data_IF_053147300710
#
_entry.id   IF_053147300710
#
_cell.length_a   1.000
_cell.length_b   1.000
_cell.length_c   1.000
_cell.angle_alpha   90.00
_cell.angle_beta   90.00
_cell.angle_gamma   90.00
#
_symmetry.space_group_name_H-M   'P 1'
#
loop_
_entity.id
_entity.type
_entity.pdbx_description
1 polymer ?
#
# COMPACT_ATOMS: atom_id res chain seq x y z
N UNK A 1 -14.49 0.44 8.24
CA UNK A 1 -13.40 1.17 7.71
C UNK A 1 -12.66 -0.09 7.92
N UNK A 2 -11.58 0.24 6.69
CA UNK A 2 -10.59 -0.50 6.33
C UNK A 2 -9.39 0.07 6.99
N UNK A 3 -8.43 -0.44 7.95
CA UNK A 3 -6.91 -0.18 7.99
C UNK A 3 -6.11 -0.72 7.40
N UNK A 4 -5.24 0.25 6.65
CA UNK A 4 -3.79 -0.63 5.92
C UNK A 4 -2.76 0.23 6.88
N UNK A 5 -2.08 -0.83 7.24
CA UNK A 5 -0.88 -0.27 7.26
C UNK A 5 0.78 -0.22 6.93
N UNK A 6 1.32 0.64 6.34
CA UNK A 6 2.28 0.68 5.64
C UNK A 6 4.04 0.58 6.19
N UNK A 7 4.91 -0.48 5.99
CA UNK A 7 5.73 -0.59 6.90
C UNK A 7 6.85 0.54 6.45
N UNK A 8 7.45 0.80 7.72
CA UNK A 8 9.11 2.06 7.48
C UNK A 8 9.65 1.74 6.03
N UNK A 9 10.22 2.40 5.55
CA UNK A 9 11.10 2.32 4.77
C UNK A 9 12.61 1.36 4.70
N UNK A 10 13.12 0.85 6.02
CA UNK A 10 14.03 0.50 6.29
C UNK A 10 13.44 -0.71 7.75
N UNK A 11 13.96 -1.26 7.61
CA UNK A 11 14.20 -2.51 8.42
C UNK A 11 14.80 -2.30 9.80
N UNK A 12 14.12 -2.95 10.95
CA UNK A 12 14.48 -2.47 12.36
C UNK A 12 14.40 -3.70 12.99
N UNK A 13 14.97 -3.64 13.78
CA UNK A 13 15.43 -4.56 15.45
C UNK A 13 13.66 -5.22 15.97
N UNK A 14 12.90 -6.40 15.71
CA UNK A 14 12.02 -6.90 16.08
C UNK A 14 10.81 -6.17 15.15
N UNK A 15 10.95 -5.36 14.65
CA UNK A 15 9.83 -5.46 13.24
C UNK A 15 8.44 -6.63 12.88
N UNK A 16 9.41 -7.58 12.58
CA UNK A 16 8.78 -9.32 12.69
C UNK A 16 7.53 -9.22 13.60
N UNK A 17 8.01 -8.77 14.81
CA UNK A 17 7.44 -9.08 15.91
C UNK A 17 6.34 -8.31 16.02
N UNK A 18 6.27 -6.75 15.85
CA UNK A 18 5.80 -5.90 15.67
C UNK A 18 4.58 -5.98 14.50
N UNK A 19 4.91 -6.86 13.51
CA UNK A 19 4.45 -6.89 12.54
C UNK A 19 2.74 -8.12 12.61
N UNK A 20 3.59 -8.87 13.55
CA UNK A 20 3.00 -10.26 13.95
C UNK A 20 1.64 -9.73 14.75
N UNK A 21 2.45 -8.75 16.01
CA UNK A 21 1.10 -8.02 16.95
C UNK A 21 0.38 -7.62 16.34
N UNK A 22 0.52 -6.85 15.39
CA UNK A 22 -0.86 -5.85 14.62
C UNK A 22 -1.45 -6.86 13.77
N UNK A 23 -0.92 -7.87 13.11
CA UNK A 23 -2.24 -8.85 12.74
C UNK A 23 -3.01 -9.78 13.68
N UNK A 24 -2.38 -10.16 15.20
CA UNK A 24 -3.37 -10.63 16.33
C UNK A 24 -4.52 -9.40 16.82
N UNK A 25 -3.81 -8.36 16.66
CA UNK A 25 -4.68 -7.31 17.37
C UNK A 25 -5.52 -7.03 15.65
N UNK A 26 -5.18 -7.71 14.90
CA UNK A 26 -6.87 -7.37 13.75
C UNK A 26 -6.07 -6.76 12.37
N UNK A 27 -5.21 -6.23 12.36
CA UNK A 27 -4.47 -5.80 11.07
C UNK A 27 -5.29 -6.64 9.83
N UNK A 28 -5.71 -6.12 8.92
CA UNK A 28 -6.34 -6.80 7.89
C UNK A 28 -5.59 -6.62 6.80
N UNK A 29 -4.70 -5.71 6.39
CA UNK A 29 -3.57 -5.30 5.36
C UNK A 29 -2.35 -4.75 5.48
N UNK A 30 -1.50 -5.41 5.60
CA UNK A 30 0.00 -4.98 5.50
C UNK A 30 0.83 -4.58 4.37
N UNK A 31 0.51 -3.73 4.11
CA UNK A 31 1.93 -2.91 2.79
C UNK A 31 3.66 -3.21 3.63
N UNK A 32 3.91 -4.30 2.81
CA UNK A 32 5.71 -4.36 2.90
C UNK A 32 6.54 -3.16 1.95
N UNK A 33 6.39 -1.90 2.21
CA UNK A 33 7.37 -0.92 1.75
C UNK A 33 8.82 -1.04 1.84
N UNK A 34 10.28 -1.37 1.04
CA UNK A 34 11.31 -1.54 1.66
C UNK A 34 12.08 -1.33 0.39
N UNK A 35 11.66 0.22 0.37
CA UNK A 35 12.51 0.74 -0.83
C UNK A 35 14.17 0.51 -0.83
N UNK A 36 14.90 -0.23 -2.00
CA UNK A 36 16.03 -0.65 -2.27
C UNK A 36 16.32 -2.17 -1.87
N UNK A 37 15.59 -2.84 -0.65
CA UNK A 37 15.67 -3.56 -0.35
C UNK A 37 15.84 -4.88 -1.22
N UNK A 38 16.82 -5.55 -1.24
CA UNK A 38 17.32 -7.20 -1.91
C UNK A 38 16.04 -7.90 -1.80
N UNK A 39 16.34 -9.02 -2.90
CA UNK A 39 15.47 -10.17 -2.50
C UNK A 39 15.36 -11.14 -1.28
N UNK A 40 16.96 -11.12 -1.17
CA UNK A 40 17.41 -11.91 0.18
C UNK A 40 16.77 -11.33 1.31
N UNK A 41 17.00 -9.51 1.46
CA UNK A 41 16.63 -8.87 2.83
C UNK A 41 15.14 -9.26 2.66
N UNK A 42 14.50 -9.12 2.00
CA UNK A 42 12.49 -9.35 1.62
C UNK A 42 12.43 -10.43 2.48
N UNK A 43 13.09 -11.41 1.72
CA UNK A 43 12.48 -12.80 1.76
C UNK A 43 13.26 -12.92 3.33
N UNK A 44 14.53 -12.26 3.70
CA UNK A 44 14.25 -13.03 5.24
C UNK A 44 13.48 -12.90 6.43
N UNK A 45 12.98 -11.10 5.99
CA UNK A 45 12.23 -10.48 6.51
C UNK A 45 10.42 -11.77 6.68
N UNK A 46 10.17 -12.03 5.43
CA UNK A 46 9.16 -12.64 5.07
C UNK A 46 8.90 -14.37 5.62
N UNK A 47 10.25 -14.85 6.05
CA UNK A 47 10.40 -15.78 6.99
C UNK A 47 10.45 -16.02 8.17
N UNK A 48 10.23 -14.81 8.68
CA UNK A 48 10.45 -14.27 10.34
C UNK A 48 8.87 -14.15 10.79
N UNK A 49 7.73 -14.14 9.44
CA UNK A 49 6.62 -13.93 9.81
C UNK A 49 5.53 -15.45 9.96
N UNK A 50 4.54 -15.60 10.73
CA UNK A 50 3.60 -16.46 11.09
C UNK A 50 3.26 -16.98 9.13
N UNK A 51 3.00 -17.63 8.54
CA UNK A 51 2.72 -17.97 6.92
C UNK A 51 1.04 -18.03 6.82
N UNK A 52 0.61 -18.22 7.78
CA UNK A 52 -1.19 -17.43 8.08
C UNK A 52 -1.69 -16.13 7.76
N UNK A 53 -0.26 -15.00 7.92
CA UNK A 53 -0.57 -14.07 7.62
C UNK A 53 0.00 -13.22 6.07
N UNK A 54 0.53 -14.21 5.14
CA UNK A 54 1.04 -13.72 3.95
C UNK A 54 0.18 -13.45 2.82
N UNK A 55 -1.50 -14.14 3.36
CA UNK A 55 -2.54 -13.56 2.17
C UNK A 55 -2.87 -12.15 2.35
N UNK A 56 -2.42 -11.72 3.54
CA UNK A 56 -2.84 -10.24 4.27
C UNK A 56 -1.56 -9.56 3.65
N UNK A 57 -0.75 -9.32 3.33
CA UNK A 57 0.87 -8.57 3.15
C UNK A 57 0.75 -8.61 1.25
N UNK A 58 0.55 -6.94 1.30
CA UNK A 58 0.72 -6.61 -0.30
C UNK A 58 2.78 -6.18 -0.30
N UNK A 59 3.13 -6.59 -1.42
CA UNK A 59 4.69 -5.99 -1.67
C UNK A 59 4.99 -5.14 -2.37
N UNK A 60 5.41 -4.12 -2.49
CA UNK A 60 5.96 -2.65 -2.96
C UNK A 60 7.28 -3.24 -3.64
N UNK A 61 8.41 -4.24 -3.49
CA UNK A 61 9.17 -4.31 -4.21
C UNK A 61 8.99 -5.56 -4.58
N UNK A 62 10.31 -6.30 -5.06
CA UNK A 62 10.21 -8.12 -5.48
C UNK A 62 9.04 -8.57 -5.55
N UNK A 63 8.64 -8.16 -6.55
CA UNK A 63 7.17 -8.79 -6.74
C UNK A 63 6.80 -9.81 -7.14
N UNK A 64 8.25 -10.90 -7.65
CA UNK A 64 8.00 -12.58 -7.37
C UNK A 64 8.00 -12.82 -6.42
N UNK A 65 8.39 -12.29 -5.10
CA UNK A 65 8.13 -12.87 -4.02
C UNK A 65 6.90 -13.26 -3.29
N UNK A 66 5.59 -12.41 -4.18
CA UNK A 66 4.32 -12.32 -3.78
C UNK A 66 4.10 -13.73 -4.38
N UNK A 67 4.47 -14.55 -5.29
CA UNK A 67 3.74 -15.65 -5.92
C UNK A 67 4.42 -17.11 -5.00
N UNK A 68 5.83 -16.53 -4.37
CA UNK A 68 6.92 -17.50 -3.79
C UNK A 68 6.05 -17.53 -2.41
N UNK A 69 5.27 -16.93 -1.78
CA UNK A 69 5.37 -16.46 0.24
C UNK A 69 3.63 -16.70 -0.36
N UNK A 70 3.24 -16.49 -1.35
CA UNK A 70 1.37 -16.59 -1.40
C UNK A 70 1.06 -15.29 -0.76
N UNK A 71 1.92 -13.98 -1.11
CA UNK A 71 1.72 -13.05 -0.90
C UNK A 71 0.27 -12.56 -1.27
N UNK A 72 -0.65 -11.57 -0.82
CA UNK A 72 -2.41 -11.48 -1.00
C UNK A 72 -1.51 -10.32 -2.42
N UNK A 73 -0.34 -9.75 -2.70
CA UNK A 73 -1.04 -9.02 -3.92
C UNK A 73 0.37 -8.08 -3.97
N UNK A 74 0.59 -7.03 -5.12
CA UNK A 74 1.27 -6.21 -5.22
C UNK A 74 1.10 -4.76 -5.27
N UNK A 75 1.92 -3.75 -5.07
CA UNK A 75 1.77 -2.34 -5.13
C UNK A 75 2.55 -1.81 -5.90
N UNK A 76 2.01 -0.85 -7.09
CA UNK A 76 2.36 -0.54 -8.48
C UNK A 76 2.76 1.33 -7.47
N UNK A 77 3.73 1.62 -7.94
CA UNK A 77 4.41 3.04 -7.77
C UNK A 77 5.80 3.19 -8.44
N UNK A 78 5.46 4.82 -8.59
CA UNK A 78 6.63 5.16 -9.16
C UNK A 78 8.01 4.51 -9.50
N UNK A 79 8.64 3.76 -8.57
CA UNK A 79 9.59 3.05 -9.09
C UNK A 79 9.43 1.85 -9.72
N UNK A 80 8.00 1.31 -9.46
CA UNK A 80 7.66 -0.20 -9.79
C UNK A 80 6.45 -0.07 -10.60
N UNK A 81 6.08 0.33 -11.71
CA UNK A 81 4.90 0.62 -12.28
C UNK A 81 4.26 -0.25 -13.40
N UNK A 82 4.90 -1.22 -13.25
CA UNK A 82 4.39 -2.27 -14.06
C UNK A 82 4.03 -3.83 -14.00
N UNK A 83 2.98 -3.86 -13.97
CA UNK A 83 2.50 -5.38 -14.06
C UNK A 83 3.06 -6.65 -14.05
N UNK A 84 3.96 -7.15 -13.31
CA UNK A 84 4.92 -8.33 -14.07
C UNK A 84 3.97 -9.12 -15.27
N UNK A 85 4.55 -9.93 -16.28
CA UNK A 85 3.93 -10.81 -17.41
C UNK A 85 3.08 -12.01 -16.55
N UNK A 86 2.15 -11.65 -17.28
CA UNK A 86 0.99 -13.07 -16.49
C UNK A 86 0.40 -12.65 -15.05
N UNK A 87 0.88 -11.83 -14.56
CA UNK A 87 0.32 -11.45 -13.12
C UNK A 87 -0.82 -11.52 -13.32
N UNK A 88 -1.71 -12.49 -12.60
CA UNK A 88 -3.58 -12.51 -12.14
C UNK A 88 -3.67 -12.02 -10.36
N UNK A 89 -2.53 -11.54 -9.81
CA UNK A 89 -3.02 -11.68 -8.46
C UNK A 89 -3.53 -10.02 -8.07
N UNK A 90 -3.64 -9.55 -7.05
CA UNK A 90 -4.37 -8.76 -6.19
C UNK A 90 -3.39 -7.41 -6.53
N UNK A 91 -4.03 -6.53 -7.24
CA UNK A 91 -3.35 -5.44 -7.66
C UNK A 91 -3.68 -4.03 -7.24
N UNK A 92 -2.85 -3.77 -5.95
CA UNK A 92 -3.15 -2.08 -5.83
C UNK A 92 -1.94 -0.83 -6.78
N UNK A 93 -2.64 0.36 -6.35
CA UNK A 93 -1.37 1.03 -6.97
C UNK A 93 -1.17 2.90 -5.68
N UNK A 94 -0.29 3.44 -6.30
CA UNK A 94 -0.27 4.99 -5.50
C UNK A 94 -1.24 5.76 -6.78
N UNK A 95 -1.79 6.78 -6.34
CA UNK A 95 -2.39 8.10 -7.88
C UNK A 95 -1.82 9.18 -6.60
N UNK A 96 -1.81 10.13 -6.95
CA UNK A 96 -1.35 11.75 -6.87
C UNK A 96 -2.35 12.90 -6.98
N UNK A 97 -3.43 12.23 -8.42
CA UNK A 97 -4.21 13.30 -8.71
C UNK A 97 -5.47 12.54 -8.77
N UNK A 98 -6.68 13.37 -8.93
CA UNK A 98 -8.11 12.30 -9.43
C UNK A 98 -8.08 11.75 -10.86
N UNK A 99 -7.57 12.18 -11.95
CA UNK A 99 -7.46 11.50 -13.13
C UNK A 99 -6.38 10.21 -12.87
N UNK A 100 -5.48 9.97 -12.37
CA UNK A 100 -4.51 9.07 -11.91
C UNK A 100 -5.88 8.14 -11.10
N UNK A 101 -6.68 8.19 -10.17
CA UNK A 101 -7.87 7.44 -9.55
C UNK A 101 -8.56 7.01 -10.74
N UNK A 102 -8.98 7.87 -11.66
CA UNK A 102 -9.79 7.47 -12.98
C UNK A 102 -9.45 6.28 -13.64
N UNK A 103 -8.10 6.54 -14.13
CA UNK A 103 -7.11 6.16 -14.87
C UNK A 103 -7.22 4.64 -14.44
N UNK A 104 -6.87 4.43 -12.91
CA UNK A 104 -5.95 3.15 -12.37
C UNK A 104 -7.23 2.16 -11.81
N UNK A 105 -8.19 3.06 -11.13
CA UNK A 105 -9.15 2.32 -10.21
C UNK A 105 -10.10 1.21 -11.01
N UNK A 106 -9.84 1.10 -12.11
CA UNK A 106 -10.60 0.01 -12.77
C UNK A 106 -9.82 -1.77 -12.58
N UNK A 107 -8.22 -1.18 -12.85
CA UNK A 107 -7.27 -2.28 -13.23
C UNK A 107 -7.16 -2.48 -12.03
N UNK A 108 -6.95 -1.64 -10.74
CA UNK A 108 -6.78 -2.19 -9.70
C UNK A 108 -7.78 -3.00 -8.01
N UNK A 109 -7.50 -3.71 -7.69
CA UNK A 109 -8.29 -4.04 -6.37
C UNK A 109 -8.75 -2.91 -6.01
N UNK A 110 -7.54 -1.76 -4.76
CA UNK A 110 -7.93 -0.28 -4.74
C UNK A 110 -6.80 0.38 -4.91
N UNK A 111 -6.78 1.58 -4.82
CA UNK A 111 -5.68 2.85 -5.09
C UNK A 111 -5.69 3.47 -4.24
N UNK A 112 -4.35 3.98 -3.44
CA UNK A 112 -4.24 5.21 -2.73
C UNK A 112 -4.18 6.63 -3.77
N UNK A 113 -5.11 7.70 -2.84
CA UNK A 113 -5.00 8.51 -2.84
C UNK A 113 -4.20 9.45 -2.26
N UNK A 114 -3.09 10.39 -2.33
CA UNK A 114 -1.86 10.86 -1.60
C UNK A 114 -1.31 12.22 -2.15
N UNK A 115 -1.17 13.24 -1.39
CA UNK A 115 -1.63 13.09 0.01
C UNK A 115 -2.88 14.02 -0.06
N UNK A 116 -3.51 13.50 1.25
CA UNK A 116 -4.63 13.91 1.39
C UNK A 116 -4.83 14.87 2.20
N UNK A 117 -3.78 15.13 3.62
CA UNK A 117 -3.09 16.01 4.13
C UNK A 117 -1.74 16.25 4.41
N UNK A 118 -1.41 17.55 4.76
CA UNK A 118 -0.05 17.66 5.00
C UNK A 118 0.73 16.46 5.44
N UNK A 119 1.66 16.24 4.69
CA UNK A 119 2.56 14.74 5.22
C UNK A 119 3.17 15.34 6.33
N UNK A 120 3.35 14.65 7.34
CA UNK A 120 3.52 14.42 8.78
C UNK A 120 5.40 13.91 8.92
N UNK A 121 5.60 13.02 7.74
CA UNK A 121 6.70 12.33 7.58
C UNK A 121 7.19 12.67 6.58
N UNK A 122 6.95 13.71 5.43
CA UNK A 122 7.89 13.93 4.20
C UNK A 122 7.94 15.33 4.51
N UNK A 123 8.89 16.32 4.39
CA UNK A 123 8.39 17.78 4.07
C UNK A 123 8.40 17.82 2.47
N UNK A 124 7.76 19.08 2.29
CA UNK A 124 7.62 19.30 0.62
C UNK A 124 6.28 18.64 0.25
N UNK A 125 5.46 18.40 0.80
CA UNK A 125 4.27 17.51 0.81
C UNK A 125 3.20 17.79 0.96
N UNK A 126 2.34 18.99 0.18
CA UNK A 126 1.16 19.20 0.80
C UNK A 126 0.14 18.98 0.23
N UNK A 127 -1.34 19.22 1.09
CA UNK A 127 -2.64 18.40 0.55
C UNK A 127 -2.72 19.34 -0.96
N UNK A 128 -3.20 18.56 -1.82
CA UNK A 128 -3.61 19.12 -3.29
C UNK A 128 -4.81 19.45 -3.41
N UNK A 129 -5.35 19.02 -2.00
CA UNK A 129 -7.47 18.99 -2.01
C UNK A 129 -8.13 19.72 -0.92
N UNK A 130 -8.76 20.31 -1.50
CA UNK A 130 -9.53 21.24 -0.46
C UNK A 130 -10.84 19.97 0.18
N UNK A 131 -11.70 20.15 0.89
CA UNK A 131 -12.50 19.50 1.49
C UNK A 131 -13.73 19.14 0.33
N UNK A 132 -14.08 20.74 -0.14
CA UNK A 132 -15.20 20.45 -1.28
C UNK A 132 -14.58 20.15 -2.64
N UNK A 133 -13.45 19.99 -2.74
CA UNK A 133 -13.05 18.84 -3.93
C UNK A 133 -13.16 17.45 -3.87
N UNK A 134 -12.59 17.22 -2.53
CA UNK A 134 -13.01 15.73 -2.05
C UNK A 134 -14.42 15.36 -2.12
N UNK A 135 -15.43 16.10 -1.47
CA UNK A 135 -16.41 16.09 -1.47
C UNK A 135 -17.56 16.09 -3.21
N UNK A 136 -17.28 17.01 -4.15
CA UNK A 136 -17.32 16.63 -5.32
C UNK A 136 -16.87 15.47 -6.09
N UNK A 137 -15.89 15.13 -6.24
CA UNK A 137 -14.93 13.82 -6.29
C UNK A 137 -15.39 12.63 -6.03
N UNK A 138 -16.22 12.88 -4.78
CA UNK A 138 -17.01 11.22 -3.61
C UNK A 138 -18.18 11.18 -4.38
N UNK A 139 -18.91 12.83 -4.59
CA UNK A 139 -19.99 12.79 -5.44
C UNK A 139 -19.81 12.41 -6.98
N UNK A 140 -18.93 12.62 -7.82
CA UNK A 140 -18.99 12.10 -8.91
C UNK A 140 -18.39 10.50 -8.92
N UNK A 141 -18.73 9.89 -7.73
CA UNK A 141 -18.44 8.51 -8.05
C UNK A 141 -16.95 8.07 -8.24
N UNK A 142 -15.84 9.15 -8.49
CA UNK A 142 -14.30 9.48 -8.44
C UNK A 142 -13.77 8.23 -7.26
N UNK A 143 -14.36 9.29 -6.15
CA UNK A 143 -13.61 8.58 -4.86
C UNK A 143 -15.21 7.53 -4.32
N UNK A 144 -14.54 6.37 -3.92
CA UNK A 144 -15.41 5.14 -3.49
C UNK A 144 -14.74 4.45 -2.19
N UNK A 145 -15.29 3.33 -2.12
CA UNK A 145 -14.49 2.05 -0.92
C UNK A 145 -13.30 1.53 -1.52
N UNK A 146 -13.20 1.96 -3.21
CA UNK A 146 -12.12 1.38 -3.22
C UNK A 146 -10.60 2.35 -3.73
N UNK A 147 -11.15 3.83 -2.66
CA UNK A 147 -9.92 5.00 -3.08
C UNK A 147 -9.54 4.50 -1.52
N UNK A 148 -8.88 4.89 -1.03
CA UNK A 148 -7.59 4.75 0.53
C UNK A 148 -7.25 6.04 0.76
N UNK A 149 -7.64 6.40 1.05
CA UNK A 149 -6.87 8.16 1.52
C UNK A 149 -5.39 7.83 2.44
N UNK A 150 -4.85 8.42 2.15
CA UNK A 150 -2.90 8.39 2.55
C UNK A 150 -2.49 9.66 2.36
N UNK A 151 -1.69 10.22 3.65
CA UNK A 151 -1.30 11.00 3.65
C UNK A 151 -1.47 11.98 5.13
N UNK A 152 -1.24 12.62 6.06
CA UNK A 152 -1.25 13.21 7.03
C UNK A 152 -2.58 12.71 7.77
N UNK A 153 -2.93 11.56 7.40
CA UNK A 153 -3.98 10.60 8.49
C UNK A 153 -3.67 10.43 9.59
N UNK A 154 -4.11 11.03 10.93
CA UNK A 154 -4.36 10.84 12.18
C UNK A 154 -5.65 10.24 12.56
N UNK A 155 -5.69 9.45 13.91
CA UNK A 155 -6.43 8.60 14.32
C UNK A 155 -7.57 10.13 15.02
#
# INVERSE_FOLDING_TARGET
MKLIVITTPQFFEGEAAAVTSLFQNGLEILHLRKPGASAEEMEYFLRQLPMEYMPRIVTHEQFQLASVFGLKGIHLNGRNPQIPFGYKGHISCSCHSLEEVLKHKSDCSYVFLSPIYDSISKEGYSSAYSCDTLKKAQQAGIIDSNVMALGGISP
#
